data_IF_327817693294
#
_entry.id   IF_327817693294
#
_cell.length_a   1.000
_cell.length_b   1.000
_cell.length_c   1.000
_cell.angle_alpha   90.00
_cell.angle_beta   90.00
_cell.angle_gamma   90.00
#
_symmetry.space_group_name_H-M   'P 1'
#
loop_
_entity.id
_entity.type
_entity.pdbx_description
1 polymer ?
#
# COMPACT_ATOMS: atom_id res chain seq x y z
N UNK A 1 -20.58 15.59 4.76
CA UNK A 1 -20.28 14.75 3.52
C UNK A 1 -19.74 13.72 3.66
N UNK A 2 -20.13 12.48 3.40
CA UNK A 2 -18.65 12.02 3.23
C UNK A 2 -18.29 11.41 2.16
N UNK A 3 -17.07 11.47 2.28
CA UNK A 3 -15.84 11.83 1.18
C UNK A 3 -14.40 10.45 1.42
N UNK A 4 -13.89 10.25 0.58
CA UNK A 4 -12.68 9.40 -0.35
C UNK A 4 -11.76 10.07 -0.12
N UNK A 5 -10.34 9.65 -0.04
CA UNK A 5 -9.03 10.57 -0.18
C UNK A 5 -8.37 8.62 0.04
N UNK A 6 -7.48 8.96 -1.56
CA UNK A 6 -6.53 7.86 -2.06
C UNK A 6 -5.34 8.62 -1.97
N UNK A 7 -4.63 8.01 -1.56
CA UNK A 7 -2.93 8.61 -1.60
C UNK A 7 -2.16 7.29 -1.34
N UNK A 8 -0.41 7.85 -1.82
CA UNK A 8 0.35 6.92 -1.54
C UNK A 8 1.40 7.76 0.05
N UNK A 9 1.33 6.89 0.63
CA UNK A 9 2.36 7.25 1.70
C UNK A 9 3.49 6.26 2.00
N UNK A 10 4.50 7.31 2.11
CA UNK A 10 6.35 7.27 2.10
C UNK A 10 5.94 6.59 3.58
N UNK A 11 7.34 5.99 3.67
CA UNK A 11 8.22 5.18 4.95
C UNK A 11 8.45 6.56 6.74
N UNK A 12 8.04 7.54 5.98
CA UNK A 12 7.99 8.51 7.11
C UNK A 12 6.52 9.36 7.21
N UNK A 13 5.63 9.22 6.33
CA UNK A 13 3.86 9.52 6.51
C UNK A 13 3.74 10.40 5.48
N UNK A 14 4.55 10.83 4.77
CA UNK A 14 4.45 12.15 3.67
C UNK A 14 3.04 11.42 2.78
N UNK A 15 2.10 12.01 2.22
CA UNK A 15 1.35 11.47 1.77
C UNK A 15 1.81 12.57 -0.40
N UNK A 16 1.80 11.40 -1.27
CA UNK A 16 1.61 11.46 -2.23
C UNK A 16 0.67 11.14 -3.21
N UNK A 17 0.50 11.91 -4.46
CA UNK A 17 -0.62 11.80 -5.47
C UNK A 17 -1.89 11.45 -4.88
N UNK A 18 -2.41 12.00 -4.17
CA UNK A 18 -3.41 12.75 -3.52
C UNK A 18 -4.81 12.76 -4.18
N UNK A 19 -5.77 11.93 -3.90
CA UNK A 19 -6.89 12.06 -5.26
C UNK A 19 -8.49 12.06 -3.78
N UNK A 20 -9.07 13.19 -4.21
CA UNK A 20 -10.47 13.16 -3.48
C UNK A 20 -11.60 12.37 -4.41
N UNK A 21 -12.26 11.74 -3.94
CA UNK A 21 -13.93 11.13 -4.82
C UNK A 21 -15.19 10.96 -3.70
N UNK A 22 -16.00 11.53 -4.14
CA UNK A 22 -17.44 11.58 -2.85
C UNK A 22 -18.06 10.29 -3.22
N UNK A 23 -18.02 9.89 -4.29
CA UNK A 23 -18.51 8.15 -4.78
C UNK A 23 -17.90 7.24 -4.46
N UNK A 24 -18.15 6.24 -3.33
CA UNK A 24 -16.92 5.11 -3.21
C UNK A 24 -16.78 4.19 -4.00
N UNK A 25 -17.68 3.83 -5.14
CA UNK A 25 -17.00 2.32 -6.37
C UNK A 25 -16.11 3.56 -6.97
N UNK A 26 -16.47 5.05 -7.45
CA UNK A 26 -14.96 5.47 -8.05
C UNK A 26 -13.83 5.02 -7.29
N UNK A 27 -14.10 5.82 -6.26
CA UNK A 27 -12.94 5.41 -4.76
C UNK A 27 -12.36 4.42 -5.30
N UNK A 28 -13.01 3.50 -5.03
CA UNK A 28 -12.23 1.68 -5.43
C UNK A 28 -11.75 1.82 -6.90
N UNK A 29 -12.11 2.21 -8.20
CA UNK A 29 -11.81 2.21 -9.12
C UNK A 29 -10.24 2.95 -9.29
N UNK A 30 -10.49 4.51 -8.43
CA UNK A 30 -8.88 5.10 -8.55
C UNK A 30 -8.21 4.13 -7.59
N UNK A 31 -8.33 3.37 -6.43
CA UNK A 31 -7.50 3.01 -5.83
C UNK A 31 -6.91 1.76 -6.34
N UNK A 32 -7.86 1.23 -7.26
CA UNK A 32 -7.21 -0.24 -7.75
C UNK A 32 -6.05 0.21 -9.05
N UNK A 33 -6.26 1.28 -9.72
CA UNK A 33 -5.31 2.15 -10.51
C UNK A 33 -4.32 2.20 -9.66
N UNK A 34 -4.32 2.94 -8.70
CA UNK A 34 -3.13 3.42 -7.63
C UNK A 34 -2.15 2.26 -7.94
N UNK A 35 -2.79 1.04 -6.98
CA UNK A 35 -2.11 0.47 -6.79
C UNK A 35 -1.48 -0.91 -7.92
N UNK A 36 -2.39 -0.80 -9.15
CA UNK A 36 -1.20 -1.04 -10.27
C UNK A 36 -0.60 -0.61 -11.04
N UNK A 37 -0.46 1.24 -10.71
CA UNK A 37 0.44 1.93 -10.96
C UNK A 37 1.86 1.73 -10.44
N UNK A 38 1.82 1.45 -8.91
CA UNK A 38 2.58 1.20 -8.02
C UNK A 38 2.96 -0.41 -8.34
N UNK A 39 2.32 -1.50 -8.91
CA UNK A 39 3.11 -2.31 -8.92
C UNK A 39 4.09 -2.34 -10.55
N UNK A 40 3.39 -1.43 -11.38
CA UNK A 40 3.37 -1.57 -12.64
C UNK A 40 5.42 -0.53 -12.69
N UNK A 41 5.15 0.28 -11.73
CA UNK A 41 6.38 1.38 -11.25
C UNK A 41 7.48 0.83 -10.72
N UNK A 42 7.77 -0.67 -9.51
CA UNK A 42 8.30 -1.45 -9.54
C UNK A 42 9.01 -2.23 -10.46
N UNK A 43 8.31 -2.74 -11.51
CA UNK A 43 8.42 -3.81 -12.18
C UNK A 43 8.59 -4.87 -11.94
N UNK A 44 9.93 -4.76 -12.33
CA UNK A 44 10.84 -6.24 -12.03
C UNK A 44 11.45 -6.32 -10.85
N UNK A 45 11.58 -5.34 -10.03
CA UNK A 45 12.48 -5.60 -8.47
C UNK A 45 10.99 -5.99 -7.70
N UNK A 46 9.66 -6.45 -8.17
CA UNK A 46 9.08 -6.61 -6.93
C UNK A 46 9.72 -8.34 -6.39
N UNK A 47 9.76 -8.54 -5.42
CA UNK A 47 10.30 -9.42 -4.69
C UNK A 47 9.75 -10.77 -4.86
N UNK A 48 10.40 -11.99 -4.71
CA UNK A 48 9.57 -12.89 -4.74
C UNK A 48 8.57 -13.61 -4.15
N UNK A 49 7.75 -15.02 -4.38
CA UNK A 49 6.79 -15.41 -3.64
C UNK A 49 7.51 -15.88 -2.16
N UNK A 50 8.70 -16.04 -1.96
CA UNK A 50 9.36 -16.86 -0.58
C UNK A 50 9.33 -15.36 0.00
N UNK A 51 9.76 -14.42 -0.13
CA UNK A 51 10.49 -13.00 -0.01
C UNK A 51 8.98 -12.65 0.51
N UNK A 52 7.90 -12.44 -0.57
CA UNK A 52 6.63 -12.26 -0.16
C UNK A 52 6.23 -12.95 1.51
N UNK A 53 5.81 -14.44 1.28
CA UNK A 53 5.82 -14.85 2.31
C UNK A 53 6.34 -14.62 3.75
N UNK A 54 7.04 -14.49 3.79
CA UNK A 54 8.25 -14.10 4.87
C UNK A 54 7.83 -13.00 5.33
N UNK A 55 7.58 -11.50 4.61
CA UNK A 55 6.83 -9.84 4.79
C UNK A 55 5.55 -10.45 5.41
N UNK A 56 4.71 -11.27 4.81
CA UNK A 56 3.66 -11.60 5.30
C UNK A 56 2.97 -12.04 6.79
N UNK A 57 4.26 -13.17 6.94
CA UNK A 57 4.21 -13.63 8.26
C UNK A 57 4.79 -12.75 9.53
N UNK A 58 5.52 -11.90 8.39
CA UNK A 58 6.60 -10.41 9.92
C UNK A 58 5.68 -9.57 9.84
N UNK A 59 4.38 -9.06 9.00
CA UNK A 59 3.50 -8.00 8.82
C UNK A 59 2.53 -8.65 9.55
N UNK A 60 2.16 -9.94 9.99
CA UNK A 60 1.26 -10.50 11.16
C UNK A 60 1.41 -10.85 12.65
N UNK A 61 2.45 -10.79 12.87
CA UNK A 61 3.22 -10.85 13.89
C UNK A 61 3.19 -9.03 14.33
N UNK A 62 3.84 -8.41 13.97
CA UNK A 62 3.76 -6.99 14.39
C UNK A 62 2.27 -6.38 14.05
N UNK A 63 1.06 -6.48 13.33
CA UNK A 63 0.21 -5.89 13.28
C UNK A 63 -1.18 -6.99 13.37
N UNK A 64 -1.08 -7.68 15.09
CA UNK A 64 -2.67 -7.94 15.85
C UNK A 64 -3.44 -7.67 14.89
N UNK A 65 -4.04 -6.30 15.05
CA UNK A 65 -4.98 -5.62 15.28
C UNK A 65 -5.72 -5.27 13.75
N UNK A 66 -5.39 -5.83 12.23
CA UNK A 66 -5.76 -5.61 11.45
C UNK A 66 -6.61 -6.66 10.78
N UNK A 67 -7.27 -6.49 10.14
CA UNK A 67 -8.02 -7.04 9.28
C UNK A 67 -7.42 -7.45 7.74
N UNK A 68 -6.85 -8.52 7.12
CA UNK A 68 -6.39 -9.12 6.03
C UNK A 68 -7.36 -8.98 5.20
N UNK A 69 -7.50 -8.32 4.09
CA UNK A 69 -8.70 -8.53 3.01
C UNK A 69 -8.18 -9.64 2.22
N UNK A 70 -6.94 -9.46 1.74
CA UNK A 70 -6.13 -10.24 0.61
C UNK A 70 -4.72 -10.53 0.42
N UNK A 71 -4.29 -11.44 0.94
CA UNK A 71 -2.75 -11.41 0.93
C UNK A 71 -2.28 -11.85 -1.08
N UNK A 72 -3.02 -12.01 -1.43
CA UNK A 72 -2.75 -12.24 -3.30
C UNK A 72 -1.30 -11.54 -4.15
N UNK A 73 -0.71 -12.26 -4.12
CA UNK A 73 0.89 -11.72 -4.86
C UNK A 73 0.47 -11.28 -5.74
N UNK A 74 1.44 -9.63 -6.22
CA UNK A 74 2.06 -9.02 -5.43
C UNK A 74 1.81 -8.28 -4.51
N UNK A 75 0.85 -8.20 -3.70
CA UNK A 75 -0.35 -7.02 -2.70
C UNK A 75 -0.25 -8.14 -1.65
N UNK A 76 -0.81 -6.96 -0.81
CA UNK A 76 -1.02 -7.22 0.98
C UNK A 76 -2.17 -6.09 1.02
N UNK A 77 -3.34 -6.42 1.18
CA UNK A 77 -5.03 -5.85 1.28
C UNK A 77 -5.03 -6.00 2.51
N UNK A 78 -5.11 -5.03 3.71
CA UNK A 78 -5.63 -5.04 4.96
C UNK A 78 -6.22 -3.48 4.96
N UNK A 79 -6.95 -4.00 6.25
CA UNK A 79 -8.06 -2.73 7.02
C UNK A 79 -7.83 -2.83 8.22
N UNK A 80 -7.67 -1.12 8.52
CA UNK A 80 -7.14 -0.78 9.96
C UNK A 80 -8.21 0.11 9.92
N UNK A 81 -9.46 0.32 11.09
CA UNK A 81 -10.19 1.22 11.11
C UNK A 81 -10.58 1.28 9.71
N UNK A 82 -10.77 2.80 9.81
CA UNK A 82 -11.50 3.39 8.01
C UNK A 82 -10.53 3.35 7.01
N UNK A 83 -9.31 2.63 6.96
CA UNK A 83 -8.25 2.90 6.36
C UNK A 83 -8.28 1.67 5.32
N UNK A 84 -8.56 0.95 4.20
CA UNK A 84 -7.96 0.27 3.46
C UNK A 84 -6.42 0.53 2.91
N UNK A 85 -5.93 -0.35 3.24
CA UNK A 85 -4.59 -0.35 3.05
C UNK A 85 -3.85 -1.54 1.95
N UNK A 86 -3.31 -0.99 0.66
CA UNK A 86 -2.70 -2.08 -0.20
C UNK A 86 -1.22 -1.61 0.37
N UNK A 87 0.21 -2.68 0.15
CA UNK A 87 1.46 -2.96 0.29
C UNK A 87 1.71 -3.49 -0.94
N UNK A 88 2.54 -2.90 -1.73
CA UNK A 88 3.36 -3.80 -2.52
C UNK A 88 5.10 -3.92 -2.14
N UNK A 89 5.39 -5.02 -2.06
CA UNK A 89 6.61 -5.29 -1.52
C UNK A 89 7.70 -5.19 -2.62
N UNK A 90 9.11 -4.74 -2.84
CA UNK A 90 9.92 -4.60 -3.54
C UNK A 90 11.60 -4.73 -2.99
N UNK A 91 12.08 -4.84 -3.57
CA UNK A 91 13.70 -4.57 -3.43
C UNK A 91 14.03 -3.59 -3.85
N UNK A 92 14.82 -2.91 -3.22
CA UNK A 92 15.87 -1.30 -3.13
C UNK A 92 16.60 -1.23 -3.16
N UNK A 93 17.73 -0.75 -3.65
CA UNK A 93 19.30 -0.63 -3.66
C UNK A 93 19.27 0.34 -1.80
N UNK A 94 19.56 -0.12 -0.67
CA UNK A 94 19.66 0.68 -0.01
C UNK A 94 21.17 1.87 0.18
N UNK A 95 22.34 1.15 -0.45
CA UNK A 95 23.51 1.76 -0.08
C UNK A 95 23.87 1.85 -1.63
N UNK A 96 24.88 3.16 -2.04
CA UNK A 96 25.45 3.04 -3.61
C UNK A 96 26.87 2.97 -3.22
N UNK A 97 27.38 2.73 -2.01
CA UNK A 97 29.08 1.73 -2.08
C UNK A 97 29.01 0.44 -1.95
N UNK A 98 27.89 -0.12 -1.20
CA UNK A 98 27.73 -1.48 -1.35
C UNK A 98 26.75 -1.88 -1.96
N UNK A 99 26.88 -3.06 -3.06
CA UNK A 99 25.48 -3.46 -3.14
C UNK A 99 24.08 -3.96 -2.52
N UNK A 100 24.06 -3.11 -1.38
CA UNK A 100 22.78 -3.58 -0.19
C UNK A 100 21.31 -3.36 -0.76
N UNK A 101 20.84 -4.70 -1.04
CA UNK A 101 19.33 -4.19 -1.13
C UNK A 101 18.34 -4.84 -0.03
N UNK A 102 17.66 -4.00 -0.09
CA UNK A 102 16.56 -4.00 0.98
C UNK A 102 15.06 -4.23 0.35
N UNK A 103 14.18 -4.95 0.96
CA UNK A 103 12.81 -4.99 0.85
C UNK A 103 12.15 -3.73 1.03
N UNK A 104 11.50 -3.25 0.93
CA UNK A 104 10.48 -2.22 1.01
C UNK A 104 9.33 -2.15 0.53
N UNK A 105 8.33 -1.23 1.21
CA UNK A 105 7.44 -1.57 0.55
C UNK A 105 6.41 0.25 -0.21
N UNK A 106 5.46 0.01 -1.23
CA UNK A 106 5.15 1.22 -1.58
C UNK A 106 3.72 1.26 -0.77
N UNK A 107 3.05 2.10 -0.30
CA UNK A 107 1.63 1.94 0.13
C UNK A 107 0.66 2.76 -0.10
N UNK A 108 -0.49 2.03 -0.49
CA UNK A 108 -1.44 3.06 -0.93
C UNK A 108 -3.12 2.88 -0.28
N UNK A 109 -3.16 4.05 0.17
CA UNK A 109 -4.52 4.04 1.69
C UNK A 109 -5.73 4.69 0.80
N UNK A 110 -6.58 4.48 0.77
CA UNK A 110 -8.06 4.78 0.96
C UNK A 110 -8.66 5.20 2.19
N UNK A 111 -9.14 6.31 2.21
CA UNK A 111 -9.78 6.78 3.62
C UNK A 111 -10.98 7.58 3.82
N UNK A 112 -11.80 7.14 4.18
CA UNK A 112 -12.92 7.35 4.43
C UNK A 112 -13.16 8.82 5.35
N UNK A 113 -13.01 9.94 4.97
CA UNK A 113 -13.42 11.44 5.51
C UNK A 113 -14.97 12.03 5.56
N UNK A 114 -14.91 13.25 6.88
CA UNK A 114 -16.18 13.74 6.86
C UNK A 114 -16.19 14.85 6.81
N UNK A 115 -16.30 15.57 5.32
CA UNK A 115 -16.39 17.25 5.33
C UNK A 115 -17.73 17.26 6.14
N UNK A 116 -17.12 18.20 6.63
CA UNK A 116 -17.54 19.19 7.90
C UNK A 116 -17.65 20.19 6.71
N UNK A 117 -19.43 21.23 7.04
CA UNK A 117 -19.86 22.10 6.31
C UNK A 117 -19.46 23.36 7.32
#
# INVERSE_FOLDING_TARGET
>A
MKAFKIYESDLMGYEGNVKYCKNYNKAIEVFNAAVKNAVNDVGGDIVDKTDFGEKITSFREWNKDVEITSRKYPYLLYRKKDLLTALVFYWKRASYEYEEYDIVNSTIILEGIEIIE
#
